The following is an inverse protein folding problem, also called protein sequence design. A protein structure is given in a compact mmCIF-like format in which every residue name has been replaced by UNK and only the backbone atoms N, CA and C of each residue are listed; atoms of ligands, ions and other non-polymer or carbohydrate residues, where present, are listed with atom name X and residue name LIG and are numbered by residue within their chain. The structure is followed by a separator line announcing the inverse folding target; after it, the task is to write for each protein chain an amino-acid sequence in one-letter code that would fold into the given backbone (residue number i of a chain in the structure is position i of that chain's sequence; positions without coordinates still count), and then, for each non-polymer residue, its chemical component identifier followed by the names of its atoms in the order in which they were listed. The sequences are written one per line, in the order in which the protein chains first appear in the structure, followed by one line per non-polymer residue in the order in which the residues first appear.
data_IF_331786012973
#
_entry.id   IF_331786012973
#
_cell.length_a   1.000
_cell.length_b   1.000
_cell.length_c   1.000
_cell.angle_alpha   90.00
_cell.angle_beta   90.00
_cell.angle_gamma   90.00
#
_symmetry.space_group_name_H-M   'P 1'
#
loop_
_entity.id
_entity.type
_entity.pdbx_description
1 polymer ?
#
# COMPACT_ATOMS: atom_id res chain seq x y z
N UNK A 1 -24.98 -13.88 7.96
CA UNK A 1 -25.15 -12.75 7.09
C UNK A 1 -24.13 -11.97 7.10
N UNK A 2 -23.66 -12.51 5.66
CA UNK A 2 -22.27 -12.42 5.38
C UNK A 2 -22.30 -10.73 4.63
N UNK A 3 -21.84 -9.88 5.58
CA UNK A 3 -21.61 -8.58 5.01
C UNK A 3 -20.68 -8.16 4.35
N UNK A 4 -19.87 -9.68 3.47
CA UNK A 4 -18.83 -9.17 2.23
C UNK A 4 -17.34 -9.48 3.01
N UNK A 5 -16.26 -9.19 2.22
CA UNK A 5 -14.77 -9.74 2.53
C UNK A 5 -14.04 -8.66 2.46
N UNK A 6 -13.35 -8.44 3.80
CA UNK A 6 -12.50 -7.54 4.20
C UNK A 6 -10.86 -8.07 4.60
N UNK A 7 -10.50 -7.33 3.61
CA UNK A 7 -8.93 -7.69 3.24
C UNK A 7 -8.21 -6.43 4.17
N UNK A 8 -6.43 -6.69 4.73
CA UNK A 8 -5.77 -5.60 4.82
C UNK A 8 -4.73 -5.56 3.69
N UNK A 9 -4.29 -4.08 3.36
CA UNK A 9 -2.92 -3.75 2.56
C UNK A 9 -2.08 -3.60 3.09
N UNK A 10 -1.08 -4.22 3.38
CA UNK A 10 0.05 -3.43 3.73
C UNK A 10 0.20 -1.96 3.60
N UNK A 11 0.72 -1.34 4.19
CA UNK A 11 1.06 0.00 3.64
C UNK A 11 2.15 0.11 2.53
N UNK A 12 3.07 -0.13 2.24
CA UNK A 12 3.76 -0.79 1.02
C UNK A 12 3.45 -2.00 -0.20
N UNK A 13 2.44 -2.40 0.23
CA UNK A 13 1.56 -3.32 -0.66
C UNK A 13 0.97 -3.00 -1.51
N UNK A 14 0.90 -4.07 -2.25
CA UNK A 14 0.01 -4.02 -3.59
C UNK A 14 -1.45 -4.07 -3.49
N UNK A 15 -2.41 -3.38 -3.85
CA UNK A 15 -3.87 -3.62 -3.62
C UNK A 15 -3.92 -5.61 -4.84
N UNK A 16 -3.78 -5.24 -5.71
CA UNK A 16 -3.79 -6.64 -6.74
C UNK A 16 -3.32 -7.93 -6.10
N UNK A 17 -1.74 -7.76 -5.30
CA UNK A 17 -1.31 -8.98 -4.74
C UNK A 17 -2.16 -9.24 -3.48
N UNK A 18 -3.18 -8.34 -2.88
CA UNK A 18 -3.79 -8.34 -1.72
C UNK A 18 -5.11 -8.98 -2.17
N UNK A 19 -5.82 -8.56 -3.05
CA UNK A 19 -6.90 -9.56 -3.91
C UNK A 19 -6.56 -10.76 -4.26
N UNK A 20 -5.68 -10.73 -4.82
CA UNK A 20 -5.11 -12.73 -5.44
C UNK A 20 -5.07 -13.23 -4.31
N UNK A 21 -4.11 -12.87 -3.30
CA UNK A 21 -4.30 -13.25 -2.02
C UNK A 21 -5.21 -13.47 -1.23
N UNK A 22 -6.34 -12.93 -1.28
CA UNK A 22 -7.48 -12.81 -0.79
C UNK A 22 -8.30 -13.59 -1.33
N UNK A 23 -8.43 -13.94 -2.79
CA UNK A 23 -9.54 -14.85 -3.29
C UNK A 23 -8.41 -15.97 -3.67
N UNK A 24 -7.53 -16.51 -3.14
CA UNK A 24 -6.70 -17.73 -3.17
C UNK A 24 -6.94 -18.23 -1.84
N UNK A 25 -7.06 -17.51 -0.80
CA UNK A 25 -7.16 -18.01 0.30
C UNK A 25 -8.36 -19.25 0.66
N UNK A 26 -8.28 -20.27 2.07
CA UNK A 26 -8.53 -21.18 2.22
C UNK A 26 -10.12 -20.78 2.27
N UNK A 27 -10.66 -19.33 2.99
CA UNK A 27 -11.72 -18.42 2.94
C UNK A 27 -12.42 -18.63 1.67
N UNK A 28 -11.62 -18.20 1.01
CA UNK A 28 -12.42 -18.61 -0.86
C UNK A 28 -12.73 -19.71 -1.33
N UNK A 29 -11.74 -20.66 -0.96
CA UNK A 29 -11.47 -21.89 -1.11
C UNK A 29 -12.05 -22.58 -0.21
N UNK A 30 -12.73 -23.24 0.40
CA UNK A 30 -12.69 -23.87 1.67
C UNK A 30 -12.77 -25.51 1.44
N UNK A 31 -11.67 -25.82 0.21
CA UNK A 31 -11.86 -27.38 0.11
C UNK A 31 -10.88 -27.75 -0.89
N UNK A 32 -9.74 -26.78 -1.27
CA UNK A 32 -8.37 -27.18 -1.91
C UNK A 32 -7.84 -28.62 -1.93
N UNK A 33 -7.36 -29.15 -3.25
CA UNK A 33 -7.15 -29.89 -3.50
C UNK A 33 -5.54 -29.78 -3.27
N UNK A 34 -5.01 -30.97 -2.36
CA UNK A 34 -3.72 -30.92 -1.93
C UNK A 34 -2.53 -31.45 -3.18
N UNK A 35 -1.63 -30.56 -3.30
CA UNK A 35 -0.81 -30.42 -3.90
C UNK A 35 -0.94 -29.10 -5.87
N UNK A 36 -1.90 -28.24 -5.42
CA UNK A 36 -2.21 -27.45 -6.38
C UNK A 36 -2.48 -26.60 -6.03
N UNK A 37 -2.21 -25.11 -6.56
CA UNK A 37 -2.60 -23.96 -6.30
C UNK A 37 -3.58 -23.42 -7.41
N UNK A 38 -4.28 -22.64 -6.75
CA UNK A 38 -5.48 -22.04 -7.54
C UNK A 38 -4.95 -20.49 -7.54
N UNK A 39 -5.36 -19.92 -9.05
CA UNK A 39 -5.65 -18.70 -9.26
C UNK A 39 -7.10 -18.52 -9.63
N UNK A 40 -7.77 -17.47 -9.91
CA UNK A 40 -8.97 -16.46 -10.26
C UNK A 40 -8.54 -16.94 -11.80
N UNK A 41 -9.20 -17.11 -12.64
CA UNK A 41 -9.50 -17.47 -14.03
C UNK A 41 -8.92 -15.93 -14.35
N UNK A 42 -8.20 -15.34 -14.74
CA UNK A 42 -8.40 -13.95 -15.74
C UNK A 42 -8.95 -14.29 -17.16
N UNK A 43 -10.03 -13.28 -17.77
CA UNK A 43 -10.19 -13.14 -18.78
C UNK A 43 -10.10 -11.32 -19.43
N UNK A 44 -9.73 -11.80 -21.03
CA UNK A 44 -9.99 -10.64 -21.81
C UNK A 44 -11.57 -10.09 -21.59
N UNK A 45 -11.32 -8.68 -21.49
CA UNK A 45 -12.36 -8.14 -21.18
C UNK A 45 -12.44 -6.99 -22.10
N UNK A 46 -13.68 -6.87 -22.70
CA UNK A 46 -14.01 -5.48 -23.98
C UNK A 46 -14.16 -4.23 -23.11
N UNK A 47 -13.68 -3.30 -22.68
CA UNK A 47 -14.31 -1.78 -22.08
C UNK A 47 -15.36 -1.47 -23.51
N UNK A 48 -16.58 -1.84 -22.50
CA UNK A 48 -17.60 -1.04 -23.25
C UNK A 48 -17.69 0.21 -23.11
N UNK A 49 -17.87 0.82 -21.60
CA UNK A 49 -17.54 2.22 -21.45
C UNK A 49 -16.38 2.85 -20.11
N UNK A 50 -15.96 3.73 -20.53
CA UNK A 50 -14.76 4.32 -19.80
C UNK A 50 -15.63 5.38 -19.19
N UNK A 51 -17.00 6.15 -19.74
CA UNK A 51 -16.97 7.54 -18.93
C UNK A 51 -18.38 7.20 -17.95
N UNK A 52 -18.56 8.51 -17.03
CA UNK A 52 -19.33 8.00 -16.23
C UNK A 52 -19.78 9.42 -15.36
N UNK A 53 -21.29 9.85 -15.04
CA UNK A 53 -21.47 10.85 -14.51
C UNK A 53 -21.42 10.23 -12.61
N UNK A 54 -21.63 11.41 -11.96
CA UNK A 54 -21.32 11.74 -10.25
C UNK A 54 -22.66 12.73 -10.30
N UNK A 55 -23.53 11.96 -9.39
CA UNK A 55 -24.38 13.28 -8.84
C UNK A 55 -24.23 13.19 -7.33
N UNK A 56 -23.73 14.20 -7.16
CA UNK A 56 -24.13 14.60 -5.59
C UNK A 56 -25.09 16.11 -5.66
N UNK A 57 -26.05 15.55 -4.58
CA UNK A 57 -27.81 16.01 -3.61
C UNK A 57 -27.97 16.08 -5.08
N UNK A 58 -28.59 16.48 -5.79
CA UNK A 58 -29.56 16.85 -6.87
C UNK A 58 -28.46 17.52 -8.63
N UNK A 59 -27.40 17.23 -8.10
CA UNK A 59 -26.98 18.10 -9.41
C UNK A 59 -26.40 16.93 -9.95
N UNK A 60 -26.56 16.45 -11.31
CA UNK A 60 -25.73 15.62 -12.21
C UNK A 60 -24.58 16.21 -13.00
N UNK A 61 -23.27 15.45 -12.57
CA UNK A 61 -22.62 15.88 -13.04
C UNK A 61 -21.93 14.98 -14.14
N UNK A 62 -22.35 15.12 -15.19
CA UNK A 62 -21.81 13.93 -16.88
C UNK A 62 -20.66 14.51 -17.00
N UNK A 63 -19.61 13.42 -17.33
CA UNK A 63 -18.50 13.10 -18.49
C UNK A 63 -19.14 12.29 -19.39
N UNK A 64 -19.86 12.40 -20.22
CA UNK A 64 -19.88 11.15 -21.28
C UNK A 64 -21.36 10.62 -20.92
N UNK A 65 -21.62 9.36 -21.80
CA UNK A 65 -22.66 9.37 -22.57
C UNK A 65 -23.47 7.89 -21.72
N UNK A 66 -22.71 6.79 -20.98
CA UNK A 66 -23.07 5.69 -20.48
C UNK A 66 -24.23 5.63 -19.16
N UNK A 67 -24.68 7.03 -18.53
CA UNK A 67 -25.49 6.95 -17.99
C UNK A 67 -25.64 6.04 -16.53
N UNK A 68 -24.01 6.09 -16.46
CA UNK A 68 -24.22 5.61 -14.51
C UNK A 68 -23.86 6.88 -13.98
N UNK A 69 -24.47 6.65 -12.64
CA UNK A 69 -24.58 8.50 -12.01
C UNK A 69 -24.47 7.64 -10.37
N UNK A 70 -23.10 8.10 -9.61
CA UNK A 70 -23.02 7.49 -8.37
C UNK A 70 -23.48 9.00 -7.69
N UNK A 71 -24.73 8.24 -6.92
CA UNK A 71 -25.38 9.05 -5.97
C UNK A 71 -25.04 9.07 -4.01
N UNK A 72 -24.95 10.19 -3.88
CA UNK A 72 -24.78 9.85 -2.13
C UNK A 72 -25.93 10.31 -1.43
N UNK A 73 -27.38 9.70 -0.70
CA UNK A 73 -28.27 9.98 0.04
C UNK A 73 -28.19 11.32 0.92
N UNK A 74 -28.86 12.22 -0.08
CA UNK A 74 -28.68 13.34 1.30
C UNK A 74 -30.29 13.43 1.28
N UNK A 75 -30.49 13.93 3.12
CA UNK A 75 -32.35 13.96 3.54
C UNK A 75 -33.11 15.14 2.29
N UNK A 76 -34.18 15.13 2.45
CA UNK A 76 -35.15 15.59 1.27
C UNK A 76 -35.19 17.34 1.30
N UNK A 77 -34.16 18.35 2.51
CA UNK A 77 -34.41 19.14 2.29
C UNK A 77 -33.78 19.65 1.16
N UNK A 78 -34.11 21.22 0.64
CA UNK A 78 -33.90 21.49 -1.19
C UNK A 78 -32.52 22.55 0.10
N UNK A 79 -31.17 22.70 -0.10
CA UNK A 79 -30.62 23.59 0.24
C UNK A 79 -30.44 24.57 -0.91
N UNK A 80 -29.96 25.81 -0.95
CA UNK A 80 -29.25 26.83 -1.73
C UNK A 80 -27.92 26.19 -2.68
N UNK A 81 -28.00 25.28 -3.26
CA UNK A 81 -26.63 24.90 -4.59
C UNK A 81 -26.46 25.91 -5.37
N UNK A 82 -24.98 26.22 -4.96
CA UNK A 82 -24.05 27.17 -5.99
C UNK A 82 -22.94 26.31 -6.68
N UNK A 83 -23.17 26.14 -7.78
CA UNK A 83 -22.48 24.93 -8.65
C UNK A 83 -21.82 26.14 -9.43
N UNK A 84 -20.15 26.44 -9.26
CA UNK A 84 -19.44 26.52 -10.24
C UNK A 84 -18.44 25.60 -11.43
N UNK A 85 -18.65 25.64 -12.41
CA UNK A 85 -18.04 24.41 -13.01
C UNK A 85 -17.30 24.72 -14.53
N UNK A 86 -15.90 24.23 -14.31
CA UNK A 86 -14.92 23.84 -15.25
C UNK A 86 -14.67 22.68 -16.05
N UNK A 87 -13.60 22.40 -17.54
CA UNK A 87 -14.05 21.31 -18.00
C UNK A 87 -13.47 20.36 -16.68
N UNK A 88 -14.19 19.40 -17.22
CA UNK A 88 -13.69 18.24 -16.32
C UNK A 88 -14.19 17.99 -14.68
N UNK A 89 -14.32 19.47 -13.96
CA UNK A 89 -14.31 19.90 -12.63
C UNK A 89 -15.82 21.01 -12.13
N UNK A 90 -15.88 20.58 -10.87
CA UNK A 90 -16.90 21.46 -10.70
C UNK A 90 -16.49 21.33 -9.35
N UNK A 91 -17.33 22.88 -8.78
CA UNK A 91 -16.81 23.49 -7.20
C UNK A 91 -18.68 23.15 -6.86
N UNK A 92 -18.89 22.86 -5.94
CA UNK A 92 -20.56 23.15 -5.19
C UNK A 92 -20.58 23.23 -3.75
N UNK A 93 -20.82 24.79 -3.53
CA UNK A 93 -21.09 24.92 -2.47
C UNK A 93 -22.70 24.89 -2.07
N UNK A 94 -23.05 24.33 -0.54
CA UNK A 94 -24.40 24.26 -0.34
C UNK A 94 -24.32 25.27 1.07
N UNK A 95 -25.15 26.04 0.86
CA UNK A 95 -25.78 26.89 2.47
C UNK A 95 -26.35 25.58 2.99
N UNK A 96 -26.27 24.83 4.07
CA UNK A 96 -27.50 24.36 5.02
C UNK A 96 -27.98 25.51 5.97
N UNK A 97 -29.41 25.21 5.91
CA UNK A 97 -29.97 26.03 6.87
C UNK A 97 -30.19 24.87 7.95
N UNK A 98 -29.97 23.84 8.17
CA UNK A 98 -30.02 23.18 8.60
C UNK A 98 -29.10 22.46 9.28
N UNK A 99 -29.30 21.32 10.79
CA UNK A 99 -27.92 20.72 10.96
C UNK A 99 -27.81 18.98 11.05
N UNK A 100 -28.82 18.87 8.92
CA UNK A 100 -28.67 17.69 9.15
C UNK A 100 -26.74 17.51 8.12
N UNK A 101 -26.04 16.97 9.14
CA UNK A 101 -25.14 16.43 8.11
C UNK A 101 -24.94 15.34 7.14
N UNK A 102 -23.95 15.93 6.16
CA UNK A 102 -24.39 15.08 4.77
C UNK A 102 -22.80 14.01 5.27
N UNK A 103 -21.82 13.92 5.77
CA UNK A 103 -20.85 13.35 6.05
C UNK A 103 -20.68 12.20 6.97
N UNK A 104 -21.78 12.38 8.19
CA UNK A 104 -22.26 11.57 9.15
C UNK A 104 -22.30 10.03 8.94
N UNK A 105 -23.03 9.73 7.71
CA UNK A 105 -22.91 8.47 7.63
C UNK A 105 -22.31 7.51 6.93
N UNK A 106 -22.51 6.55 6.73
CA UNK A 106 -21.48 5.36 5.49
C UNK A 106 -22.02 5.94 4.40
N UNK A 107 -20.98 6.68 3.88
CA UNK A 107 -21.06 7.05 2.16
C UNK A 107 -21.17 5.81 1.46
N UNK A 108 -22.98 5.88 1.15
CA UNK A 108 -23.08 5.31 0.48
C UNK A 108 -23.31 5.30 -0.67
N UNK A 109 -22.78 4.80 -1.66
CA UNK A 109 -22.89 4.88 -2.99
C UNK A 109 -23.68 4.15 -4.12
N UNK A 110 -24.80 5.03 -4.49
CA UNK A 110 -25.72 4.31 -5.56
C UNK A 110 -25.00 4.25 -6.88
N UNK A 111 -24.93 3.61 -7.88
CA UNK A 111 -24.54 3.10 -8.99
C UNK A 111 -25.90 2.83 -9.53
N UNK A 112 -26.69 4.48 -10.23
CA UNK A 112 -28.18 4.05 -10.54
C UNK A 112 -27.49 4.47 -12.09
N UNK A 113 -28.22 3.39 -13.20
CA UNK A 113 -28.42 3.45 -14.19
C UNK A 113 -29.04 4.12 -15.19
N UNK A 114 -28.89 5.06 -15.88
CA UNK A 114 -29.99 5.91 -16.57
C UNK A 114 -31.03 5.47 -17.40
N UNK A 115 -31.07 4.07 -17.57
CA UNK A 115 -32.02 3.28 -18.13
C UNK A 115 -33.01 2.83 -16.82
N UNK A 116 -34.16 2.68 -16.63
CA UNK A 116 -35.25 2.82 -15.75
C UNK A 116 -35.80 1.18 -15.16
N UNK A 117 -35.34 0.52 -16.85
CA UNK A 117 -34.86 -0.95 -16.62
C UNK A 117 -33.93 -1.73 -15.77
N UNK A 118 -32.90 -0.75 -16.07
CA UNK A 118 -31.33 -1.57 -14.79
C UNK A 118 -31.59 -1.45 -13.76
N UNK A 119 -31.29 -2.44 -12.99
CA UNK A 119 -31.14 -2.16 -11.31
C UNK A 119 -30.13 -1.24 -11.02
N UNK A 120 -30.13 -0.71 -10.19
CA UNK A 120 -29.52 0.10 -9.21
C UNK A 120 -28.58 -0.43 -8.18
N UNK A 121 -27.30 -0.69 -8.52
CA UNK A 121 -25.96 -1.25 -7.44
C UNK A 121 -26.36 -0.30 -6.15
N UNK A 122 -26.55 -0.73 -4.84
CA UNK A 122 -25.73 -0.06 -4.13
C UNK A 122 -24.40 -0.77 -3.67
N UNK A 123 -23.81 0.00 -3.27
CA UNK A 123 -22.76 0.15 -2.48
C UNK A 123 -22.36 0.78 -1.34
N UNK A 124 -21.28 0.53 -0.52
CA UNK A 124 -21.74 1.17 1.30
C UNK A 124 -20.21 1.58 1.32
N UNK A 125 -19.86 2.64 1.55
CA UNK A 125 -17.92 2.05 2.38
C UNK A 125 -18.56 2.71 3.79
N UNK A 126 -18.12 1.77 4.27
CA UNK A 126 -17.92 1.85 5.89
C UNK A 126 -16.68 2.98 6.81
N UNK A 127 -16.82 4.54 6.53
CA UNK A 127 -16.04 5.27 6.77
C UNK A 127 -15.70 5.45 8.08
N UNK A 128 -14.93 4.40 8.80
CA UNK A 128 -13.97 4.48 10.33
C UNK A 128 -13.58 6.46 10.31
N UNK A 129 -13.98 6.40 11.78
CA UNK A 129 -13.91 7.88 11.86
C UNK A 129 -12.29 7.80 12.23
N UNK A 130 -11.47 6.35 12.28
CA UNK A 130 -10.11 6.69 12.77
C UNK A 130 -9.14 7.17 11.50
N UNK A 131 -9.83 7.77 10.32
CA UNK A 131 -9.17 7.86 9.31
C UNK A 131 -8.30 7.45 8.29
N UNK A 132 -8.07 5.92 8.40
CA UNK A 132 -7.79 4.81 7.29
C UNK A 132 -8.36 4.78 6.28
N UNK A 133 -7.50 4.81 5.46
CA UNK A 133 -7.88 4.80 3.82
C UNK A 133 -8.55 3.08 3.68
N UNK A 134 -9.67 3.55 3.11
CA UNK A 134 -10.25 1.98 2.49
C UNK A 134 -10.83 1.94 1.51
N UNK A 135 -10.90 1.29 1.07
CA UNK A 135 -11.36 0.68 -0.37
C UNK A 135 -12.75 -0.39 -0.81
N UNK A 136 -13.59 0.07 -1.19
CA UNK A 136 -14.75 -0.45 -1.50
C UNK A 136 -14.85 -1.13 -3.29
N UNK A 137 -14.94 -1.96 -3.17
CA UNK A 137 -15.46 -2.94 -4.42
C UNK A 137 -16.61 -3.33 -4.55
N UNK A 138 -17.29 -3.20 -5.58
CA UNK A 138 -18.33 -3.61 -5.94
C UNK A 138 -18.83 -3.98 -7.82
N UNK A 139 -19.32 -5.43 -7.93
CA UNK A 139 -19.77 -5.58 -9.25
C UNK A 139 -20.96 -5.96 -9.31
N UNK A 140 -21.32 -5.47 -10.24
CA UNK A 140 -22.96 -5.51 -10.81
C UNK A 140 -23.33 -6.14 -12.52
N UNK A 141 -24.43 -6.63 -12.70
CA UNK A 141 -24.54 -6.88 -13.76
C UNK A 141 -25.90 -6.37 -14.50
N UNK A 142 -25.84 -5.96 -15.62
CA UNK A 142 -26.98 -5.33 -16.43
C UNK A 142 -28.04 -6.89 -17.28
N UNK A 143 -28.85 -5.73 -17.23
CA UNK A 143 -29.78 -7.36 -18.20
C UNK A 143 -29.32 -7.75 -19.75
N UNK A 144 -28.43 -6.67 -20.77
CA UNK A 144 -28.06 -6.62 -21.61
C UNK A 144 -26.25 -7.89 -21.62
N UNK A 145 -26.73 -8.13 -20.11
CA UNK A 145 -25.09 -8.91 -20.02
C UNK A 145 -23.51 -8.58 -19.86
N UNK A 146 -24.07 -7.16 -19.72
CA UNK A 146 -22.40 -6.36 -19.28
C UNK A 146 -22.62 -6.02 -17.55
N UNK A 147 -21.23 -5.67 -17.60
CA UNK A 147 -20.77 -6.05 -15.72
C UNK A 147 -19.91 -4.51 -15.91
N UNK A 148 -20.81 -3.98 -14.67
CA UNK A 148 -19.95 -2.99 -14.19
C UNK A 148 -19.11 -2.88 -13.21
N UNK A 149 -18.16 -2.64 -12.96
CA UNK A 149 -17.02 -2.97 -11.49
C UNK A 149 -17.02 -1.73 -11.44
N UNK A 150 -17.27 -1.46 -9.85
CA UNK A 150 -16.74 0.30 -9.71
C UNK A 150 -15.83 0.06 -7.77
N UNK A 151 -14.71 0.23 -8.26
CA UNK A 151 -13.79 0.52 -7.07
C UNK A 151 -13.86 2.23 -6.21
N UNK A 152 -14.24 2.41 -4.98
CA UNK A 152 -14.27 3.76 -4.34
C UNK A 152 -13.56 3.58 -3.09
N UNK A 153 -12.24 4.46 -3.32
CA UNK A 153 -11.22 4.63 -2.02
C UNK A 153 -11.72 5.88 -1.64
N UNK A 154 -11.54 5.69 0.23
CA UNK A 154 -11.56 6.91 0.75
C UNK A 154 -10.90 7.17 1.74
N UNK A 155 -10.58 8.46 2.49
CA UNK A 155 -10.09 8.61 3.83
C UNK A 155 -10.95 9.49 3.91
N UNK A 156 -11.31 10.01 5.43
CA UNK A 156 -12.24 10.72 6.54
C UNK A 156 -10.98 11.34 7.88
N UNK A 157 -11.16 12.31 7.64
CA UNK A 157 -10.52 13.50 8.59
C UNK A 157 -11.22 14.29 9.31
N UNK A 158 -11.34 14.57 10.33
CA UNK A 158 -12.31 15.97 11.28
C UNK A 158 -10.63 17.22 11.56
N UNK A 159 -10.75 18.24 11.52
CA UNK A 159 -10.51 19.18 12.11
C UNK A 159 -10.99 20.41 12.62
N UNK A 160 -10.22 20.94 14.00
CA UNK A 160 -10.92 22.48 13.96
C UNK A 160 -10.77 23.10 12.91
N UNK A 161 -12.11 24.16 12.88
CA UNK A 161 -12.33 25.45 12.10
C UNK A 161 -11.34 26.23 11.55
N UNK A 162 -10.33 26.56 12.36
CA UNK A 162 -8.76 27.34 11.86
C UNK A 162 -7.75 26.49 11.17
N UNK A 163 -7.65 25.48 11.60
CA UNK A 163 -6.90 24.23 11.58
C UNK A 163 -6.93 23.31 10.14
N UNK A 164 -8.04 23.59 9.78
CA UNK A 164 -8.67 22.46 8.42
C UNK A 164 -7.58 22.18 7.63
N UNK A 165 -7.12 23.71 7.13
CA UNK A 165 -5.95 23.93 6.24
C UNK A 165 -4.79 23.12 6.12
N UNK A 166 -4.46 23.75 7.57
CA UNK A 166 -3.32 22.84 8.21
C UNK A 166 -3.15 21.33 8.28
N UNK A 167 -3.77 21.16 8.59
CA UNK A 167 -4.77 19.61 8.53
C UNK A 167 -4.79 18.70 7.40
N UNK A 168 -5.18 19.69 6.46
CA UNK A 168 -4.92 19.39 4.59
C UNK A 168 -3.86 18.67 4.31
N UNK A 169 -3.07 20.13 4.75
CA UNK A 169 -1.35 20.03 4.37
C UNK A 169 -0.68 18.06 5.10
N UNK A 170 -1.09 18.19 6.40
CA UNK A 170 -0.70 17.48 6.85
C UNK A 170 -1.19 15.89 6.84
N UNK A 171 -2.56 16.02 6.38
CA UNK A 171 -2.93 14.61 5.90
C UNK A 171 -2.57 14.22 4.26
N UNK A 172 -2.02 15.08 3.56
CA UNK A 172 -2.21 14.53 2.04
C UNK A 172 -0.46 15.33 1.96
N UNK A 173 0.37 14.22 1.47
CA UNK A 173 1.43 14.73 1.02
C UNK A 173 1.55 14.97 -0.20
N UNK A 174 0.51 14.84 -0.99
CA UNK A 174 -0.06 15.90 -2.55
C UNK A 174 -0.31 16.86 -2.52
N UNK A 175 -0.60 17.82 -1.59
CA UNK A 175 -1.28 18.71 -1.17
C UNK A 175 -0.66 19.76 -2.51
N UNK A 176 0.68 20.11 -2.37
CA UNK A 176 1.16 21.11 -3.09
C UNK A 176 1.49 20.67 -4.56
N UNK A 177 0.97 19.50 -5.06
CA UNK A 177 1.27 18.71 -6.70
C UNK A 177 -0.41 18.53 -6.62
N UNK A 178 -1.14 18.90 -6.01
CA UNK A 178 -2.74 18.53 -6.07
C UNK A 178 -3.86 19.41 -6.45
N UNK A 179 -3.63 19.96 -7.43
CA UNK A 179 -4.93 20.82 -7.77
C UNK A 179 -6.67 21.10 -7.30
N UNK A 180 -6.95 19.68 -6.81
CA UNK A 180 -8.05 19.41 -6.02
C UNK A 180 -7.88 20.05 -4.80
N UNK A 181 -6.89 19.68 -4.08
CA UNK A 181 -6.84 20.31 -2.59
C UNK A 181 -6.36 21.13 -2.53
N UNK A 182 -5.76 21.69 -3.43
CA UNK A 182 -5.44 23.26 -3.32
C UNK A 182 -6.13 24.16 -3.20
N UNK A 183 -7.20 23.81 -4.74
CA UNK A 183 -8.14 25.03 -4.78
C UNK A 183 -9.21 24.72 -3.18
N UNK A 184 -9.67 22.83 -3.44
CA UNK A 184 -10.38 22.85 -2.21
C UNK A 184 -9.84 23.62 -0.85
N UNK A 185 -9.10 23.85 -0.50
CA UNK A 185 -8.51 24.89 0.94
C UNK A 185 -8.74 26.45 0.47
N UNK A 186 -8.44 26.78 -1.01
CA UNK A 186 -8.74 27.99 -1.46
C UNK A 186 -10.69 28.16 -0.87
N UNK A 187 -11.74 27.36 -1.19
CA UNK A 187 -12.91 27.50 -1.28
C UNK A 187 -12.97 27.26 0.50
N UNK A 188 -12.52 26.40 1.05
CA UNK A 188 -12.83 26.38 2.23
C UNK A 188 -12.46 28.12 3.05
N UNK A 189 -11.06 28.54 2.41
CA UNK A 189 -10.70 29.82 3.48
C UNK A 189 -11.52 30.78 2.73
N UNK A 190 -12.70 31.07 1.65
CA UNK A 190 -12.73 31.85 1.12
C UNK A 190 -13.99 31.78 1.02
N UNK A 191 -14.96 30.58 1.23
CA UNK A 191 -16.40 30.68 1.08
C UNK A 191 -17.06 30.26 2.29
N UNK A 192 -16.19 29.24 2.93
CA UNK A 192 -16.78 28.79 4.19
C UNK A 192 -16.08 29.33 5.45
N UNK A 193 -14.99 29.73 5.78
CA UNK A 193 -14.76 30.43 6.92
C UNK A 193 -14.59 31.70 7.48
N UNK A 194 -15.88 32.61 7.04
CA UNK A 194 -15.93 34.01 6.53
C UNK A 194 -17.33 33.89 6.05
N UNK A 195 -17.88 33.79 7.04
CA UNK A 195 -20.00 34.07 6.53
C UNK A 195 -19.71 35.15 6.42
N UNK A 196 -19.38 36.23 4.98
CA UNK A 196 -19.90 37.78 5.61
C UNK A 196 -20.85 38.50 6.32
N UNK A 197 -20.81 39.55 6.61
CA UNK A 197 -22.40 39.83 7.74
C UNK A 197 -22.94 39.79 6.81
N UNK A 198 -24.28 39.12 7.16
CA UNK A 198 -25.47 38.96 6.66
C UNK A 198 -25.46 37.78 6.08
N UNK A 199 -24.64 36.84 5.56
CA UNK A 199 -24.94 35.66 4.96
C UNK A 199 -24.36 34.64 5.80
N UNK A 200 -25.66 33.43 5.60
CA UNK A 200 -25.56 32.21 6.00
C UNK A 200 -24.00 31.46 5.59
N UNK A 201 -23.60 30.38 6.77
CA UNK A 201 -21.94 30.36 6.23
C UNK A 201 -22.47 28.72 5.62
N UNK A 202 -21.19 28.48 4.52
CA UNK A 202 -21.99 27.81 3.23
C UNK A 202 -21.45 26.52 4.42
N UNK A 203 -22.68 25.60 4.80
CA UNK A 203 -22.22 24.22 5.78
C UNK A 203 -21.05 23.30 5.03
N UNK A 204 -21.15 23.62 3.60
CA UNK A 204 -20.37 22.43 2.96
C UNK A 204 -20.28 22.93 1.79
N UNK A 205 -18.60 22.64 1.30
CA UNK A 205 -17.96 22.68 0.12
C UNK A 205 -17.48 21.72 -0.46
N UNK A 206 -17.69 21.13 -2.01
CA UNK A 206 -17.33 19.85 -2.26
C UNK A 206 -16.31 20.50 -3.88
N UNK A 207 -15.52 19.74 -3.63
CA UNK A 207 -14.25 20.20 -5.29
C UNK A 207 -14.52 18.58 -5.79
N UNK A 208 -14.71 18.25 -7.38
CA UNK A 208 -15.07 16.88 -8.06
C UNK A 208 -14.47 17.34 -9.38
N UNK A 209 -13.67 15.97 -9.28
CA UNK A 209 -13.00 16.20 -10.69
C UNK A 209 -13.14 14.90 -11.71
N UNK A 210 -13.74 14.72 -12.47
CA UNK A 210 -13.36 13.70 -13.53
C UNK A 210 -12.73 13.38 -14.72
N UNK A 211 -11.96 12.53 -14.48
CA UNK A 211 -10.86 12.27 -15.82
C UNK A 211 -11.17 10.71 -16.28
N UNK A 212 -11.69 10.76 -17.33
CA UNK A 212 -12.39 9.12 -18.05
C UNK A 212 -13.09 8.47 -16.92
N UNK A 213 -12.16 7.48 -16.57
CA UNK A 213 -13.13 6.06 -15.95
C UNK A 213 -12.92 6.75 -14.29
N UNK A 214 -12.05 7.46 -14.24
CA UNK A 214 -12.00 8.15 -12.50
C UNK A 214 -12.62 9.41 -12.54
N UNK A 215 -13.32 9.51 -10.82
CA UNK A 215 -13.24 10.24 -10.33
C UNK A 215 -13.11 10.75 -8.96
N UNK A 216 -12.27 12.07 -8.76
CA UNK A 216 -12.13 12.30 -7.24
C UNK A 216 -13.27 13.36 -6.70
N UNK A 217 -13.12 13.11 -5.50
CA UNK A 217 -14.05 14.35 -4.92
C UNK A 217 -13.71 14.50 -3.89
N UNK A 218 -13.39 15.86 -3.11
CA UNK A 218 -13.02 16.49 -1.95
C UNK A 218 -14.33 17.01 -1.22
N UNK A 219 -14.58 16.82 -0.22
CA UNK A 219 -16.47 17.10 0.58
C UNK A 219 -15.83 17.37 1.60
N UNK A 220 -15.95 18.74 2.46
CA UNK A 220 -16.06 19.39 3.43
C UNK A 220 -17.66 19.60 4.17
N UNK A 221 -17.56 19.59 5.20
CA UNK A 221 -18.81 19.86 5.97
C UNK A 221 -18.34 20.46 7.43
N UNK A 222 -18.99 21.64 7.81
CA UNK A 222 -19.03 22.39 9.31
C UNK A 222 -19.78 21.51 10.13
N UNK A 223 -18.73 20.72 11.16
CA UNK A 223 -19.82 19.51 11.69
C UNK A 223 -19.78 20.38 13.13
N UNK A 224 -21.22 21.16 13.82
CA UNK A 224 -21.57 22.19 14.67
C UNK A 224 -20.89 21.10 16.23
N UNK A 225 -20.77 19.99 16.21
CA UNK A 225 -20.75 18.98 17.40
C UNK A 225 -19.26 19.03 17.94
N UNK A 226 -17.97 19.44 16.52
CA UNK A 226 -16.82 19.90 17.50
C UNK A 226 -16.00 21.13 16.40
N UNK A 227 -17.77 21.65 16.40
CA UNK A 227 -16.90 23.45 16.26
C UNK A 227 -15.36 23.32 15.06
N UNK A 228 -16.13 22.32 13.92
CA UNK A 228 -14.84 22.52 13.01
C UNK A 228 -15.47 22.14 11.35
N UNK A 229 -14.40 21.12 10.55
CA UNK A 229 -14.51 20.54 9.36
C UNK A 229 -14.53 18.59 9.85
N UNK A 230 -15.66 18.33 9.00
CA UNK A 230 -15.56 16.88 9.20
C UNK A 230 -15.43 16.79 7.53
N UNK A 231 -13.69 16.44 6.69
CA UNK A 231 -13.60 15.98 5.75
C UNK A 231 -13.59 15.15 5.06
N UNK A 232 -14.03 14.54 3.72
CA UNK A 232 -13.47 13.07 3.11
C UNK A 232 -13.22 13.70 1.55
N UNK A 233 -12.18 12.35 1.72
CA UNK A 233 -11.87 12.83 -0.34
C UNK A 233 -11.72 11.35 -0.53
N UNK A 234 -12.87 10.92 -1.87
CA UNK A 234 -13.11 10.04 -2.10
C UNK A 234 -12.26 9.76 -3.63
N UNK A 235 -11.90 8.62 -4.07
CA UNK A 235 -11.24 8.49 -5.17
C UNK A 235 -11.98 7.15 -5.79
N UNK A 236 -12.60 7.47 -7.34
CA UNK A 236 -13.58 6.39 -7.65
C UNK A 236 -12.65 5.92 -9.10
N UNK A 237 -13.30 4.69 -9.06
CA UNK A 237 -12.88 4.02 -10.92
C UNK A 237 -13.81 3.35 -11.04
N UNK A 238 -14.37 3.36 -11.94
CA UNK A 238 -15.24 2.20 -12.89
C UNK A 238 -15.05 2.14 -14.16
N UNK A 239 -15.59 0.58 -14.01
CA UNK A 239 -15.04 -0.03 -15.49
C UNK A 239 -16.75 -1.14 -16.00
N UNK A 240 -17.32 -0.30 -17.15
CA UNK A 240 -18.52 -1.39 -17.82
C UNK A 240 -17.55 -2.04 -18.98
N UNK A 241 -17.87 -3.68 -18.96
CA UNK A 241 -17.28 -4.45 -19.86
C UNK A 241 -17.91 -5.62 -20.18
N UNK A 242 -18.08 -6.06 -21.35
CA UNK A 242 -18.52 -7.38 -22.16
C UNK A 242 -17.99 -8.41 -22.16
N UNK A 243 -18.71 -9.05 -21.28
CA UNK A 243 -17.51 -10.75 -21.55
C UNK A 243 -17.94 -11.82 -22.42
N UNK A 244 -17.08 -12.43 -22.98
CA UNK A 244 -17.55 -13.53 -23.74
C UNK A 244 -17.69 -14.65 -22.16
N UNK A 245 -18.97 -15.04 -22.28
CA UNK A 245 -19.29 -15.91 -21.32
C UNK A 245 -18.91 -17.26 -21.54
N UNK A 246 -17.75 -18.10 -21.32
CA UNK A 246 -17.87 -19.42 -22.05
C UNK A 246 -18.61 -20.15 -21.03
N UNK A 247 -18.78 -20.75 -20.41
CA UNK A 247 -19.53 -21.51 -19.32
C UNK A 247 -20.38 -21.45 -19.33
N UNK A 248 -21.62 -22.29 -19.31
CA UNK A 248 -22.67 -22.19 -18.66
C UNK A 248 -23.56 -22.09 -17.71
N UNK A 249 -22.58 -22.69 -16.47
CA UNK A 249 -23.20 -22.27 -14.93
C UNK A 249 -23.06 -21.56 -14.71
N UNK A 250 -21.92 -20.16 -15.16
CA UNK A 250 -21.49 -18.76 -14.93
C UNK A 250 -22.87 -18.34 -15.67
N UNK A 251 -23.15 -18.19 -17.02
CA UNK A 251 -24.19 -18.14 -17.35
C UNK A 251 -25.26 -18.17 -16.55
N UNK A 252 -25.94 -19.15 -16.46
CA UNK A 252 -27.49 -19.60 -15.41
C UNK A 252 -26.93 -18.81 -14.25
N UNK A 253 -26.03 -18.45 -13.65
CA UNK A 253 -26.07 -17.80 -12.55
C UNK A 253 -26.26 -15.78 -12.72
N UNK A 254 -25.60 -15.49 -13.51
CA UNK A 254 -25.71 -14.65 -14.44
C UNK A 254 -27.48 -13.99 -14.20
N UNK A 255 -27.86 -15.25 -15.62
CA UNK A 255 -29.18 -15.05 -15.81
C UNK A 255 -29.88 -15.11 -14.40
N UNK A 256 -29.97 -15.77 -13.51
CA UNK A 256 -30.55 -15.66 -12.09
C UNK A 256 -30.35 -14.19 -11.15
N UNK A 257 -29.41 -14.20 -11.30
CA UNK A 257 -29.21 -12.37 -10.66
C UNK A 257 -29.66 -11.30 -11.18
N UNK A 258 -29.92 -11.39 -12.65
CA UNK A 258 -30.39 -10.32 -13.31
C UNK A 258 -31.89 -10.54 -12.92
N UNK A 259 -32.44 -11.45 -12.33
CA UNK A 259 -33.89 -11.81 -11.80
C UNK A 259 -33.76 -11.63 -10.42
N UNK A 260 -33.19 -11.81 -9.91
CA UNK A 260 -33.18 -11.51 -7.66
C UNK A 260 -33.27 -9.58 -7.78
N UNK A 261 -33.95 -9.28 -7.05
CA UNK A 261 -34.42 -8.41 -6.63
C UNK A 261 -33.21 -7.82 -5.45
N UNK A 262 -32.78 -7.00 -6.10
CA UNK A 262 -30.83 -6.22 -5.59
C UNK A 262 -31.94 -6.00 -3.49
N UNK A 263 -31.29 -7.45 -2.82
CA UNK A 263 -32.21 -6.95 -1.51
C UNK A 263 -31.19 -6.01 -1.15
N UNK A 264 -31.49 -5.56 0.37
CA UNK A 264 -31.22 -3.92 0.97
C UNK A 264 -29.78 -4.44 1.52
N UNK A 265 -29.07 -5.15 1.21
CA UNK A 265 -27.74 -5.21 2.52
C UNK A 265 -26.65 -5.26 0.89
N UNK A 266 -25.80 -4.66 2.06
CA UNK A 266 -24.59 -3.88 0.86
C UNK A 266 -23.39 -4.85 1.21
N UNK A 267 -22.93 -5.69 0.64
CA UNK A 267 -21.96 -7.01 0.03
C UNK A 267 -20.86 -6.08 -0.84
N UNK A 268 -19.98 -6.19 -0.35
CA UNK A 268 -18.68 -5.59 -1.20
C UNK A 268 -17.22 -6.29 -0.78
N UNK A 269 -16.12 -5.85 -1.79
CA UNK A 269 -15.07 -6.39 -1.34
C UNK A 269 -14.43 -5.02 -0.36
N UNK A 270 -14.24 -5.12 1.12
CA UNK A 270 -13.73 -3.87 1.37
C UNK A 270 -11.70 -4.34 1.59
N UNK A 271 -11.04 -3.31 1.09
CA UNK A 271 -10.04 -3.36 1.57
C UNK A 271 -9.38 -1.87 2.58
N UNK A 272 -9.05 -2.42 3.53
CA UNK A 272 -8.24 -1.43 4.55
C UNK A 272 -6.67 -1.05 4.33
N UNK A 273 -6.11 -0.80 5.08
CA UNK A 273 -4.83 -0.09 4.67
C UNK A 273 -4.17 0.12 5.27
N UNK A 274 -3.22 -0.42 5.83
CA UNK A 274 -2.48 -0.29 7.18
C UNK A 274 -1.61 1.25 7.10
N UNK A 275 -1.61 2.41 7.65
CA UNK A 275 -1.04 3.26 7.59
C UNK A 275 0.51 3.08 7.51
N UNK A 276 1.23 3.84 6.58
CA UNK A 276 2.86 4.10 6.92
C UNK A 276 3.13 4.95 7.69
N UNK A 277 4.11 3.83 8.67
CA UNK A 277 4.85 4.81 10.05
C UNK A 277 5.95 5.75 9.21
N UNK A 278 6.23 6.93 9.56
CA UNK A 278 7.70 7.43 9.29
C UNK A 278 8.72 6.99 10.27
N UNK A 279 9.62 7.11 10.13
CA UNK A 279 11.45 7.03 11.07
C UNK A 279 10.71 7.57 12.20
N UNK A 280 10.18 8.65 12.50
CA UNK A 280 10.00 9.11 14.02
C UNK A 280 8.24 8.59 14.56
N UNK A 281 7.79 6.98 13.91
CA UNK A 281 7.05 6.75 14.70
C UNK A 281 5.94 7.14 14.69
N UNK A 282 5.41 8.56 13.59
CA UNK A 282 4.37 9.08 13.37
C UNK A 282 3.79 8.74 12.38
N UNK A 283 2.17 8.59 11.86
CA UNK A 283 1.68 8.60 11.07
C UNK A 283 2.39 9.24 9.69
N UNK A 284 2.60 8.64 8.51
CA UNK A 284 3.31 9.69 7.31
C UNK A 284 1.93 9.59 6.67
N UNK A 285 1.90 10.93 5.96
CA UNK A 285 0.78 11.62 4.94
C UNK A 285 0.26 10.91 3.72
N UNK A 286 -0.76 10.71 3.31
CA UNK A 286 -2.07 10.11 2.68
C UNK A 286 -1.36 10.64 1.31
N UNK A 287 -0.75 9.91 0.43
CA UNK A 287 -1.02 9.82 -1.01
C UNK A 287 -1.82 10.09 -1.88
N UNK A 288 -2.56 11.04 -2.06
CA UNK A 288 -3.82 10.83 -3.24
C UNK A 288 -2.77 10.35 -4.86
N UNK A 289 -2.58 10.69 -5.21
CA UNK A 289 -1.49 9.36 -6.23
C UNK A 289 -1.69 7.83 -6.13
N UNK A 290 -1.26 7.98 -4.84
CA UNK A 290 -1.08 6.11 -4.16
C UNK A 290 -2.91 5.88 -4.35
N UNK A 291 -3.69 5.88 -3.49
CA UNK A 291 -5.33 5.69 -3.45
C UNK A 291 -5.45 5.39 -5.03
N UNK A 292 -5.52 6.49 -5.56
CA UNK A 292 -6.14 6.87 -7.33
C UNK A 292 -5.48 5.74 -7.98
N UNK A 293 -4.24 5.31 -7.64
CA UNK A 293 -3.46 4.58 -8.12
C UNK A 293 -3.84 3.24 -7.69
N UNK A 294 -4.16 2.54 -6.83
CA UNK A 294 -5.15 1.79 -6.22
C UNK A 294 -5.91 1.17 -6.27
N UNK A 295 -6.86 2.38 -6.76
CA UNK A 295 -8.43 2.73 -6.91
C UNK A 295 -8.39 1.47 -8.10
N UNK A 296 -8.09 2.50 -9.07
CA UNK A 296 -7.79 1.91 -10.48
C UNK A 296 -7.76 0.61 -10.72
N UNK A 297 -6.28 0.44 -10.00
CA UNK A 297 -6.08 -1.27 -10.09
C UNK A 297 -6.90 -2.52 -10.02
N UNK A 298 -7.20 -1.92 -8.41
CA UNK A 298 -8.68 -2.61 -7.99
C UNK A 298 -9.54 -2.96 -8.89
N UNK A 299 -10.43 -1.96 -9.18
CA UNK A 299 -11.29 -2.06 -10.20
C UNK A 299 -10.85 -2.63 -11.38
N UNK A 300 -9.70 -2.61 -12.32
CA UNK A 300 -8.90 -3.26 -13.38
C UNK A 300 -9.34 -4.55 -12.89
N UNK A 301 -8.46 -4.62 -12.24
CA UNK A 301 -8.15 -6.18 -11.65
C UNK A 301 -9.67 -7.27 -11.21
N UNK A 302 -10.52 -6.70 -11.02
CA UNK A 302 -11.76 -7.06 -10.66
C UNK A 302 -12.44 -6.94 -12.03
N UNK A 303 -12.34 -6.61 -12.78
CA UNK A 303 -12.77 -6.34 -14.38
C UNK A 303 -12.19 -7.57 -15.02
N UNK A 304 -11.14 -7.61 -14.62
CA UNK A 304 -9.85 -8.92 -15.85
C UNK A 304 -10.36 -10.14 -15.24
N UNK A 305 -10.73 -10.64 -13.69
CA UNK A 305 -11.40 -11.71 -13.08
C UNK A 305 -12.87 -11.87 -13.87
N UNK A 306 -13.45 -10.61 -14.10
CA UNK A 306 -14.66 -10.51 -15.08
C UNK A 306 -15.60 -11.80 -14.20
N UNK A 307 -16.25 -12.95 -15.12
CA UNK A 307 -17.12 -13.81 -14.88
C UNK A 307 -16.49 -15.00 -13.76
N UNK A 308 -15.28 -15.25 -13.94
CA UNK A 308 -15.04 -16.00 -12.91
C UNK A 308 -15.08 -15.07 -11.39
N UNK A 309 -15.53 -14.43 -11.01
CA UNK A 309 -15.67 -13.99 -9.65
C UNK A 309 -16.96 -13.28 -9.89
N UNK A 310 -17.95 -14.25 -8.60
CA UNK A 310 -19.23 -13.54 -8.50
C UNK A 310 -19.93 -13.66 -6.98
N UNK A 311 -20.60 -12.49 -6.16
CA UNK A 311 -21.04 -13.24 -4.97
C UNK A 311 -22.35 -13.24 -5.50
N UNK A 312 -23.14 -14.37 -5.29
CA UNK A 312 -24.89 -14.38 -5.08
C UNK A 312 -25.35 -14.16 -4.24
N UNK A 313 -25.79 -12.74 -3.52
CA UNK A 313 -26.22 -12.32 -2.70
C UNK A 313 -27.66 -12.77 -1.97
N UNK A 314 -28.23 -13.09 -3.05
CA UNK A 314 -29.36 -13.79 -2.65
C UNK A 314 -29.45 -14.95 -1.56
N UNK A 315 -28.43 -15.87 -1.94
CA UNK A 315 -28.43 -16.85 -1.43
C UNK A 315 -26.87 -17.17 -0.55
N UNK A 316 -26.35 -15.74 -0.09
CA UNK A 316 -25.31 -15.80 0.18
C UNK A 316 -24.29 -16.51 -0.06
N UNK A 317 -24.33 -16.96 -1.54
CA UNK A 317 -23.08 -17.84 -1.88
C UNK A 317 -21.96 -16.91 -2.60
N UNK A 318 -20.33 -17.11 -2.56
CA UNK A 318 -19.53 -16.56 -3.71
C UNK A 318 -19.22 -17.96 -4.71
N UNK A 319 -18.86 -17.74 -5.94
CA UNK A 319 -18.65 -18.54 -6.77
C UNK A 319 -17.56 -17.86 -7.07
N UNK A 320 -16.00 -18.76 -7.29
CA UNK A 320 -14.68 -18.16 -7.97
C UNK A 320 -14.91 -19.45 -8.72
N UNK A 321 -14.11 -18.53 -10.12
CA UNK A 321 -13.44 -20.21 -11.22
C UNK A 321 -12.00 -19.78 -11.00
N UNK A 322 -11.68 -20.86 -10.79
CA UNK A 322 -9.81 -21.08 -10.34
C UNK A 322 -9.24 -21.95 -11.56
N UNK A 323 -8.13 -21.35 -11.55
CA UNK A 323 -7.56 -22.14 -12.66
C UNK A 323 -6.72 -23.03 -11.90
N UNK A 324 -6.54 -24.21 -12.16
CA UNK A 324 -5.56 -25.34 -11.13
C UNK A 324 -4.28 -25.86 -11.85
N UNK A 325 -3.11 -25.39 -11.07
CA UNK A 325 -2.14 -25.67 -11.70
C UNK A 325 -1.96 -26.83 -10.42
N UNK A 326 -1.12 -27.35 -11.30
CA UNK A 326 -0.13 -28.82 -10.11
C UNK A 326 0.93 -28.19 -9.52
N UNK A 327 0.97 -27.83 -8.71
CA UNK A 327 2.20 -27.45 -7.83
C UNK A 327 3.12 -28.63 -8.41
N UNK A 328 3.79 -28.26 -9.42
CA UNK A 328 5.25 -28.45 -9.68
C UNK A 328 5.81 -29.40 -8.94
N UNK A 329 6.86 -30.62 -8.22
CA UNK A 329 7.40 -30.46 -7.54
C UNK A 329 8.95 -29.30 -8.12
N UNK A 330 8.99 -28.54 -7.89
CA UNK A 330 9.68 -27.07 -8.42
C UNK A 330 10.57 -26.77 -7.29
N UNK A 331 11.53 -27.63 -6.90
CA UNK A 331 12.43 -27.51 -5.91
C UNK A 331 11.91 -27.91 -4.69
N UNK A 332 11.60 -29.38 -5.05
CA UNK A 332 12.81 -30.19 -4.27
C UNK A 332 14.12 -29.63 -4.38
N UNK A 333 14.91 -29.24 -3.54
CA UNK A 333 16.44 -28.97 -3.65
C UNK A 333 17.13 -30.39 -3.58
N UNK A 334 17.56 -31.27 -4.91
CA UNK A 334 17.44 -32.65 -5.01
C UNK A 334 18.61 -32.92 -3.36
N UNK A 335 18.33 -33.84 -2.66
CA UNK A 335 18.90 -34.12 -1.68
C UNK A 335 20.17 -34.05 -1.65
N UNK A 336 21.07 -34.52 -2.70
CA UNK A 336 22.27 -34.69 -3.25
C UNK A 336 23.05 -32.91 -3.25
N UNK A 337 22.33 -31.97 -3.69
CA UNK A 337 22.60 -30.31 -3.58
C UNK A 337 23.06 -30.17 -2.43
N UNK A 338 21.94 -30.90 -0.87
CA UNK A 338 22.20 -30.23 0.53
C UNK A 338 22.88 -30.90 1.15
N UNK A 339 23.10 -32.28 0.67
CA UNK A 339 24.23 -33.12 0.98
C UNK A 339 25.65 -32.23 0.62
N UNK A 340 25.88 -31.59 -0.64
CA UNK A 340 27.17 -31.23 -0.78
C UNK A 340 27.15 -30.36 -0.56
N UNK A 341 26.77 -29.35 -0.50
CA UNK A 341 26.24 -27.95 0.46
C UNK A 341 26.84 -28.04 1.70
N UNK A 342 26.55 -29.57 2.44
CA UNK A 342 26.92 -29.71 4.14
C UNK A 342 28.20 -30.52 4.03
N UNK A 343 28.49 -30.68 3.01
CA UNK A 343 29.93 -31.43 2.49
C UNK A 343 31.47 -29.85 2.60
N UNK A 344 31.11 -29.39 1.66
CA UNK A 344 31.54 -28.12 1.29
C UNK A 344 31.62 -27.00 2.50
N UNK A 345 30.86 -27.28 3.24
CA UNK A 345 31.11 -26.83 4.78
C UNK A 345 31.64 -26.96 5.60
N UNK A 346 31.51 -28.54 5.67
CA UNK A 346 32.62 -29.26 6.30
C UNK A 346 34.09 -29.18 6.35
N UNK A 347 34.06 -29.49 4.84
CA UNK A 347 35.75 -29.40 4.52
C UNK A 347 35.99 -27.79 4.94
N UNK A 348 35.35 -26.91 4.69
CA UNK A 348 35.42 -25.54 5.16
C UNK A 348 36.28 -25.36 6.20
N UNK A 349 35.40 -25.85 6.91
CA UNK A 349 35.35 -25.39 8.59
C UNK A 349 36.92 -26.88 9.23
N UNK A 350 36.76 -27.64 8.44
CA UNK A 350 38.21 -28.25 8.50
C UNK A 350 39.33 -27.60 7.91
N UNK A 351 39.62 -27.16 6.69
CA UNK A 351 40.57 -26.74 6.37
C UNK A 351 40.86 -25.35 6.99
N UNK A 352 39.95 -24.66 7.64
CA UNK A 352 39.86 -23.02 8.53
C UNK A 352 40.42 -24.01 9.61
N UNK A 353 40.08 -24.99 10.34
CA UNK A 353 40.65 -25.24 11.64
C UNK A 353 42.23 -25.93 11.49
N UNK A 354 42.27 -26.82 10.59
CA UNK A 354 43.95 -26.98 10.29
C UNK A 354 44.60 -25.98 9.86
N UNK A 355 44.55 -25.07 9.25
CA UNK A 355 45.34 -23.85 8.61
C UNK A 355 45.20 -22.82 9.89
N UNK A 356 44.61 -22.85 10.94
CA UNK A 356 44.84 -22.29 12.27
C UNK A 356 45.76 -22.93 13.26
N UNK A 357 45.51 -24.70 13.28
CA UNK A 357 46.51 -25.40 13.87
C UNK A 357 47.95 -25.19 13.19
N UNK A 358 48.03 -25.09 12.03
CA UNK A 358 49.44 -25.31 11.34
C UNK A 358 50.32 -23.72 11.29
N UNK A 359 49.61 -22.72 10.95
CA UNK A 359 49.50 -21.71 10.66
C UNK A 359 50.06 -20.68 12.56
N UNK A 360 49.01 -21.26 13.10
CA UNK A 360 49.48 -20.49 14.58
C UNK A 360 50.28 -20.28 15.59
N UNK A 361 51.02 -21.50 15.35
CA UNK A 361 52.36 -21.77 16.32
C UNK A 361 53.37 -20.85 16.06
N UNK A 362 53.77 -21.20 14.40
CA UNK A 362 54.97 -20.38 14.28
C UNK A 362 55.17 -18.52 14.23
N UNK A 363 53.63 -18.26 14.06
CA UNK A 363 53.15 -16.99 13.86
C UNK A 363 53.30 -16.20 15.16
N UNK A 364 53.53 -16.96 16.06
CA UNK A 364 53.13 -16.14 17.73
C UNK A 364 54.98 -16.16 18.06
N UNK A 365 55.63 -16.61 17.97
CA UNK A 365 56.86 -17.02 18.31
C UNK A 365 57.73 -15.79 17.34
N UNK A 366 57.17 -15.58 16.45
CA UNK A 366 57.42 -14.08 15.51
C UNK A 366 58.38 -12.90 16.82
N UNK A 367 59.51 -12.29 16.55
CA UNK A 367 59.90 -10.76 17.16
C UNK A 367 58.36 -9.45 16.82
N UNK A 368 58.05 -9.63 15.81
CA UNK A 368 57.11 -9.15 15.05
C UNK A 368 55.70 -9.07 16.27
N UNK A 369 55.47 -10.34 16.54
CA UNK A 369 54.01 -10.72 17.39
C UNK A 369 54.38 -10.27 18.81
N UNK A 370 55.50 -10.31 19.14
CA UNK A 370 55.78 -10.13 20.66
C UNK A 370 56.25 -8.44 20.87
N UNK A 371 56.53 -7.95 20.00
CA UNK A 371 56.59 -6.08 19.81
C UNK A 371 55.27 -5.89 19.57
N UNK A 372 54.60 -6.58 18.90
CA UNK A 372 52.88 -5.95 18.82
C UNK A 372 52.43 -6.01 19.89
N UNK A 373 52.69 -7.71 20.19
CA UNK A 373 51.47 -7.70 21.93
C UNK A 373 51.61 -6.66 22.88
N UNK A 374 53.25 -6.44 22.96
CA UNK A 374 53.64 -5.48 24.22
C UNK A 374 52.86 -3.97 23.74
N UNK A 375 52.98 -3.55 22.36
CA UNK A 375 52.39 -2.14 21.93
C UNK A 375 50.56 -2.21 21.89
N UNK A 376 50.16 -3.47 21.75
CA UNK A 376 48.68 -3.26 22.05
C UNK A 376 48.37 -3.26 23.34
N UNK A 377 48.98 -4.13 24.40
CA UNK A 377 48.71 -3.79 25.98
C UNK A 377 48.84 -2.22 26.11
N UNK A 378 49.95 -1.28 26.36
CA UNK A 378 50.24 -0.01 26.45
C UNK A 378 49.37 0.96 25.78
N UNK A 379 48.74 0.69 24.44
CA UNK A 379 48.35 1.68 23.49
C UNK A 379 46.63 1.88 23.45
N UNK A 380 46.19 0.53 24.07
CA UNK A 380 44.75 0.26 24.18
C UNK A 380 43.92 -0.28 23.03
N UNK A 381 44.61 -0.12 21.59
CA UNK A 381 43.99 -0.05 20.40
C UNK A 381 44.59 -1.28 19.11
N UNK A 382 43.90 -2.02 19.27
CA UNK A 382 44.81 -3.07 18.38
C UNK A 382 44.45 -2.69 16.45
N UNK A 383 45.57 -2.12 16.33
CA UNK A 383 45.25 -1.84 14.81
C UNK A 383 46.51 -1.55 14.17
N UNK A 384 46.77 -2.25 13.27
CA UNK A 384 48.59 -2.56 13.02
C UNK A 384 48.94 -1.37 12.33
N UNK A 385 50.42 -1.16 13.04
CA UNK A 385 51.13 0.11 12.54
C UNK A 385 52.28 -0.52 12.12
N UNK A 386 52.28 0.26 10.64
CA UNK A 386 53.75 0.19 10.16
C UNK A 386 54.97 0.58 10.78
N UNK A 387 55.63 -0.31 11.28
CA UNK A 387 56.47 0.54 12.13
C UNK A 387 58.06 0.40 11.22
N UNK A 388 59.28 1.32 11.26
CA UNK A 388 59.99 1.70 10.26
C UNK A 388 60.72 1.37 11.67
N UNK A 389 62.61 0.56 11.41
CA UNK A 389 63.12 0.50 12.45
C UNK A 389 64.22 0.95 12.03
N UNK A 390 65.32 1.98 12.45
CA UNK A 390 66.44 2.10 12.31
C UNK A 390 67.63 1.53 13.45
N UNK A 391 68.24 1.49 12.78
CA UNK A 391 69.55 1.04 13.94
C UNK A 391 70.51 1.89 14.27
N UNK A 392 70.72 1.87 16.07
CA UNK A 392 70.64 1.12 17.21
C UNK A 392 69.11 0.85 17.40
N UNK A 393 68.15 -0.42 17.69
CA UNK A 393 66.82 -0.50 18.01
C UNK A 393 66.29 0.39 19.10
N UNK A 394 66.22 1.82 19.23
CA UNK A 394 65.46 2.52 19.93
C UNK A 394 64.61 3.00 19.73
N UNK A 395 63.27 3.03 20.08
CA UNK A 395 61.59 3.04 19.29
C UNK A 395 61.62 3.73 20.88
N UNK A 396 60.66 5.16 20.44
CA UNK A 396 60.57 6.26 21.36
C UNK A 396 61.27 6.45 22.94
N UNK A 397 62.63 6.62 22.57
CA UNK A 397 63.45 6.44 23.59
C UNK A 397 63.84 5.51 24.77
N UNK A 398 62.98 4.12 24.40
CA UNK A 398 63.29 2.60 24.98
C UNK A 398 64.10 1.78 24.23
N UNK A 399 65.20 1.51 24.87
CA UNK A 399 66.31 0.36 24.60
C UNK A 399 65.38 -0.66 24.73
N UNK A 400 65.23 -1.68 23.21
CA UNK A 400 64.14 -2.60 22.94
C UNK A 400 65.12 -3.93 23.32
N UNK A 401 66.86 -4.00 23.68
CA UNK A 401 67.52 -4.65 24.56
C UNK A 401 67.93 -4.22 26.08
N UNK A 402 68.16 -5.14 26.72
CA UNK A 402 68.33 -4.91 28.37
C UNK A 402 69.75 -5.10 28.38
N UNK A 403 70.11 -4.22 28.85
CA UNK A 403 71.50 -3.77 29.51
C UNK A 403 72.56 -4.90 30.36
N UNK A 404 72.11 -6.07 29.77
CA UNK A 404 72.86 -7.59 30.62
C UNK A 404 73.51 -7.80 29.02
N UNK A 405 73.92 -7.65 28.38
CA UNK A 405 74.81 -7.53 27.08
C UNK A 405 76.10 -7.29 26.96
N UNK A 406 76.88 -8.17 28.33
CA UNK A 406 77.76 -8.05 28.88
C UNK A 406 78.22 -9.40 29.32
N UNK A 407 77.77 -10.20 29.21
CA UNK A 407 77.86 -12.07 29.75
C UNK A 407 77.03 -12.96 28.75
N UNK A 408 77.37 -12.41 27.40
CA UNK A 408 76.64 -13.53 26.19
C UNK A 408 78.31 -13.89 25.96
N UNK A 409 78.05 -15.46 25.78
CA UNK A 409 79.48 -15.82 25.82
C UNK A 409 79.77 -16.22 23.88
N UNK A 410 81.03 -15.87 23.16
CA UNK A 410 81.80 -15.62 22.14
C UNK A 410 80.93 -16.49 20.93
N UNK A 411 80.32 -17.26 21.85
CA UNK A 411 79.46 -18.27 20.83
C UNK A 411 78.29 -17.65 20.18
N UNK A 412 77.45 -16.89 20.65
CA UNK A 412 76.41 -16.22 20.20
C UNK A 412 76.29 -14.96 19.49
N UNK A 413 77.51 -14.45 19.84
CA UNK A 413 77.94 -13.33 18.95
C UNK A 413 78.37 -13.58 17.52
N UNK A 414 79.13 -15.42 17.47
CA UNK A 414 78.93 -15.48 16.01
C UNK A 414 77.60 -15.86 15.85
N UNK A 415 76.79 -16.45 15.82
CA UNK A 415 75.54 -16.77 15.60
C UNK A 415 75.04 -15.60 15.11
N UNK A 416 74.74 -14.33 15.72
CA UNK A 416 74.16 -13.30 15.48
C UNK A 416 74.60 -12.51 13.88
N UNK A 417 75.80 -12.41 13.73
CA UNK A 417 77.26 -12.16 12.73
C UNK A 417 76.16 -13.36 11.47
N UNK A 418 76.42 -14.84 11.56
CA UNK A 418 76.21 -15.45 10.71
C UNK A 418 74.31 -15.71 9.80
N UNK A 419 73.56 -14.78 10.73
CA UNK A 419 72.11 -15.11 10.42
C UNK A 419 72.00 -13.51 9.66
N UNK A 420 72.31 -12.65 10.05
CA UNK A 420 72.30 -11.34 9.48
C UNK A 420 73.09 -10.89 8.04
N UNK A 421 74.15 -12.01 7.90
CA UNK A 421 74.81 -12.18 6.52
C UNK A 421 74.01 -12.67 5.64
N UNK A 422 72.91 -13.32 6.15
CA UNK A 422 72.08 -13.97 4.99
C UNK A 422 70.40 -13.48 4.26
N UNK A 423 70.07 -12.16 4.92
CA UNK A 423 68.94 -12.13 4.45
C UNK A 423 68.73 -10.50 4.29
N UNK A 424 70.53 -10.41 3.25
CA UNK A 424 71.10 -8.91 2.79
C UNK A 424 71.09 -9.71 1.29
#
# INVERSE_FOLDING_TARGET
MFFGWHFVVPANGSVVSTMEQALNSSIANPSPDNGYVYSPVISEYTPVCTDFGFRLLKEIIRNGSCGVEIYFPSRPHRPSIKTERSPNRWSITVASGSNDTIIEGPAMGFLDFVDPALKTCAFMEDLDSRGYVSTTIAKCARDNGEIAVVAMTATRFSAEEYQVVDQIEETFSTYHSDDLLSTMSENIRTKALPAPPGQEPHDLVAEIRVVNSTAEAFICEVYDVMEGFLCVYYTIAMHIFKQSVPDDQIRATIERLKSSPLSSFYHHMGLEYFPELTKDNTLAPISTKKMRDDTVAAATYMAQIGSSFFADFGEDNVYVLYDKSEIEAGLEIPLWVLIAAGIITLVSLCVWQLTDWLVGPPHTSSLYSIVRTRLEERSGNPVPMLMRFKLPLIFEDVNLLPDQVEHLSDETRTFAKSEWARDI
#
